data_IF_757525051819
#
_entry.id   IF_757525051819
#
_cell.length_a   1.000
_cell.length_b   1.000
_cell.length_c   1.000
_cell.angle_alpha   90.00
_cell.angle_beta   90.00
_cell.angle_gamma   90.00
#
_symmetry.space_group_name_H-M   'P 1'
#
loop_
_entity.id
_entity.type
_entity.pdbx_description
1 polymer ?
#
# COMPACT_ATOMS: atom_id res chain seq x y z
N UNK A 1 13.11 -3.99 22.78
CA UNK A 1 12.89 -2.29 22.32
C UNK A 1 12.08 -2.24 21.16
N UNK A 2 11.49 -3.13 20.38
CA UNK A 2 10.64 -3.21 19.55
C UNK A 2 9.28 -3.99 19.58
N UNK A 3 9.30 -4.69 20.80
CA UNK A 3 8.29 -5.38 21.08
C UNK A 3 7.41 -4.54 20.99
N UNK A 4 6.12 -5.05 20.60
CA UNK A 4 4.86 -4.11 20.86
C UNK A 4 4.20 -3.20 20.44
N UNK A 5 5.68 -2.57 19.61
CA UNK A 5 6.01 -1.04 18.88
C UNK A 5 5.61 -0.94 17.84
N UNK A 6 5.55 -2.45 16.76
CA UNK A 6 5.60 -2.55 15.41
C UNK A 6 4.16 -2.98 15.10
N UNK A 7 3.81 -2.24 13.62
CA UNK A 7 2.64 -2.65 13.26
C UNK A 7 3.01 -2.59 12.06
N UNK A 8 2.00 -3.52 11.37
CA UNK A 8 1.64 -3.95 9.60
C UNK A 8 -0.04 -3.82 9.58
N UNK A 9 -0.29 -4.19 8.13
CA UNK A 9 -1.71 -4.83 7.90
C UNK A 9 -1.69 -6.15 8.31
N UNK A 10 -2.95 -6.39 8.59
CA UNK A 10 -3.74 -7.60 8.91
C UNK A 10 -3.89 -8.74 7.19
N UNK A 11 -2.81 -9.43 6.87
CA UNK A 11 -3.34 -10.22 5.68
C UNK A 11 -4.59 -10.89 5.44
N UNK A 12 -4.86 -11.70 6.65
CA UNK A 12 -6.31 -12.32 6.92
C UNK A 12 -7.38 -11.39 6.42
N UNK A 13 -7.33 -10.19 6.80
CA UNK A 13 -8.79 -9.24 7.35
C UNK A 13 -8.50 -7.92 6.36
N UNK A 14 -7.26 -7.98 5.46
CA UNK A 14 -7.39 -6.79 4.46
C UNK A 14 -6.59 -7.40 3.50
N UNK A 15 -7.61 -6.53 2.23
CA UNK A 15 -7.20 -6.81 1.15
C UNK A 15 -5.94 -6.41 0.67
N UNK A 16 -5.47 -5.16 0.89
CA UNK A 16 -4.26 -4.47 0.75
C UNK A 16 -3.32 -5.37 1.07
N UNK A 17 -3.38 -5.34 2.80
CA UNK A 17 -2.57 -6.23 3.04
C UNK A 17 -1.86 -7.93 2.72
N UNK A 18 -2.98 -8.38 1.97
CA UNK A 18 -3.18 -10.13 1.41
C UNK A 18 -1.96 -9.16 0.55
N UNK A 19 -2.42 -8.44 -0.31
CA UNK A 19 -1.75 -8.22 -2.01
C UNK A 19 -0.56 -7.54 -1.54
N UNK A 20 -0.18 -6.67 -0.74
CA UNK A 20 1.08 -6.18 -0.18
C UNK A 20 1.82 -7.60 0.03
N UNK A 21 1.74 -8.07 0.96
CA UNK A 21 2.36 -9.53 1.56
C UNK A 21 2.52 -10.50 0.49
N UNK A 22 1.84 -10.70 -0.25
CA UNK A 22 1.80 -12.06 -1.36
C UNK A 22 2.33 -11.64 -2.64
N UNK A 23 2.54 -10.11 -2.42
CA UNK A 23 3.55 -9.77 -3.48
C UNK A 23 4.91 -9.87 -3.04
N UNK A 24 5.50 -9.57 -1.60
CA UNK A 24 6.62 -9.71 -1.09
C UNK A 24 7.18 -10.81 -1.28
N UNK A 25 6.72 -12.14 -0.76
CA UNK A 25 6.28 -13.36 -0.89
C UNK A 25 7.63 -13.33 -2.42
N UNK A 26 6.61 -12.29 -3.15
CA UNK A 26 7.31 -13.24 -4.66
C UNK A 26 8.65 -12.43 -4.87
N UNK A 27 8.64 -11.38 -4.38
CA UNK A 27 9.55 -10.45 -4.98
C UNK A 27 10.97 -10.51 -3.56
N UNK A 28 10.66 -10.63 -2.27
CA UNK A 28 11.60 -11.12 -1.49
C UNK A 28 11.91 -12.50 -0.50
N UNK A 29 13.04 -13.14 -1.51
CA UNK A 29 13.37 -14.53 -1.13
C UNK A 29 13.29 -14.71 0.69
N UNK A 30 13.39 -13.67 1.53
CA UNK A 30 13.80 -13.74 2.74
C UNK A 30 12.26 -13.15 3.37
N UNK A 31 11.10 -12.80 2.63
CA UNK A 31 9.96 -12.17 3.11
C UNK A 31 9.30 -13.61 4.42
N UNK A 32 9.51 -14.54 4.66
CA UNK A 32 9.27 -15.40 5.72
C UNK A 32 9.72 -15.39 7.25
N UNK A 33 11.31 -15.03 7.19
CA UNK A 33 12.25 -14.64 8.10
C UNK A 33 11.76 -13.25 8.34
N UNK A 34 11.42 -12.33 7.71
CA UNK A 34 10.96 -11.05 7.71
C UNK A 34 9.92 -11.60 8.64
N UNK A 35 8.59 -12.32 8.04
CA UNK A 35 7.70 -12.50 9.19
C UNK A 35 7.67 -13.02 10.14
N UNK A 36 8.74 -13.84 10.65
CA UNK A 36 8.72 -14.70 11.77
C UNK A 36 9.96 -12.97 12.86
N UNK A 37 10.64 -12.67 12.08
CA UNK A 37 11.08 -11.57 12.93
C UNK A 37 10.01 -10.36 13.20
N UNK A 38 8.99 -10.19 12.36
CA UNK A 38 7.63 -9.39 12.63
C UNK A 38 6.70 -9.88 14.19
N UNK A 39 6.63 -11.48 14.10
CA UNK A 39 6.34 -12.49 15.06
C UNK A 39 7.20 -11.86 16.53
N UNK A 40 8.42 -12.17 16.70
CA UNK A 40 9.44 -11.97 17.86
C UNK A 40 9.18 -10.45 18.34
N UNK A 41 8.82 -9.58 17.62
CA UNK A 41 8.67 -8.48 17.93
C UNK A 41 6.87 -8.10 18.36
N UNK A 42 6.35 -9.07 18.15
CA UNK A 42 4.62 -8.83 18.43
C UNK A 42 4.07 -7.89 17.96
N UNK A 43 4.44 -8.02 16.68
CA UNK A 43 3.96 -7.00 15.15
C UNK A 43 2.43 -6.84 15.93
N UNK A 44 1.48 -5.38 15.73
CA UNK A 44 -0.27 -5.29 15.87
C UNK A 44 0.08 -5.43 14.73
N UNK A 45 -1.29 -5.88 14.28
CA UNK A 45 -1.96 -6.19 12.76
C UNK A 45 -3.55 -5.27 12.75
N UNK A 46 -3.53 -4.49 11.77
CA UNK A 46 -4.29 -3.53 11.67
C UNK A 46 -5.21 -3.57 10.23
N UNK A 47 -5.98 -3.19 9.82
CA UNK A 47 -6.84 -3.39 8.22
C UNK A 47 -6.85 -2.07 7.85
N UNK A 48 -6.11 -0.69 8.41
CA UNK A 48 -6.26 0.14 7.89
C UNK A 48 -5.02 1.04 7.77
N UNK A 49 -4.55 1.77 6.75
CA UNK A 49 -3.51 2.68 6.87
C UNK A 49 -3.60 3.75 8.13
N UNK A 50 -4.95 4.53 8.15
CA UNK A 50 -5.43 5.42 8.59
C UNK A 50 -5.04 4.95 10.32
N UNK A 51 -5.75 4.02 11.01
CA UNK A 51 -5.54 3.37 11.75
C UNK A 51 -3.98 3.16 12.36
N UNK A 52 -3.21 2.59 11.62
CA UNK A 52 -1.69 2.62 11.92
C UNK A 52 -1.35 3.91 12.23
N UNK A 53 -1.36 4.92 10.92
CA UNK A 53 -0.74 6.29 11.16
C UNK A 53 -1.32 6.63 12.97
N UNK A 54 -2.45 6.61 12.67
CA UNK A 54 -3.08 7.03 14.44
C UNK A 54 -2.32 6.76 15.34
N UNK A 55 -1.92 5.23 15.81
CA UNK A 55 -1.53 4.51 16.35
C UNK A 55 0.17 5.03 16.17
N UNK A 56 1.01 4.92 15.33
CA UNK A 56 2.02 6.12 15.62
C UNK A 56 1.64 7.24 16.14
N UNK A 57 1.23 8.10 15.91
CA UNK A 57 0.95 9.42 16.22
C UNK A 57 0.53 9.54 17.71
N UNK A 58 0.18 8.42 18.10
CA UNK A 58 -0.26 8.54 18.97
C UNK A 58 0.87 7.82 20.26
N UNK A 59 1.98 7.38 19.67
CA UNK A 59 3.20 6.79 20.27
C UNK A 59 2.73 5.59 20.56
N UNK A 60 1.65 4.63 20.59
CA UNK A 60 1.83 3.46 20.77
C UNK A 60 2.26 2.63 19.87
N UNK A 61 2.92 2.92 18.77
CA UNK A 61 4.00 2.28 18.28
C UNK A 61 4.36 3.35 17.09
N UNK A 62 5.93 2.78 17.26
CA UNK A 62 6.85 3.34 16.55
C UNK A 62 7.47 3.31 15.28
N UNK A 63 7.18 2.16 14.48
CA UNK A 63 7.13 1.71 13.09
C UNK A 63 6.28 0.75 12.89
N UNK A 64 5.89 1.31 11.36
CA UNK A 64 4.94 0.86 10.55
C UNK A 64 5.45 0.27 9.11
N UNK A 65 5.16 -0.84 8.98
CA UNK A 65 5.68 -1.54 7.86
C UNK A 65 4.34 -1.48 6.61
N UNK A 66 5.04 -1.48 5.48
CA UNK A 66 4.04 -1.52 4.49
C UNK A 66 2.69 -0.53 4.78
N UNK A 67 2.97 0.59 4.54
CA UNK A 67 2.34 1.61 5.26
C UNK A 67 1.79 2.43 3.57
N UNK A 68 1.12 2.40 3.21
CA UNK A 68 0.63 3.31 2.20
C UNK A 68 0.92 4.37 1.52
N UNK A 69 1.89 4.94 1.10
CA UNK A 69 2.95 6.62 1.15
C UNK A 69 1.99 7.70 0.87
N UNK A 70 0.78 7.45 0.07
CA UNK A 70 0.10 8.79 -0.45
C UNK A 70 -0.72 8.99 0.78
N UNK A 71 -0.84 8.71 2.07
CA UNK A 71 -1.55 8.71 3.67
C UNK A 71 -0.47 9.43 4.55
N UNK A 72 0.43 9.34 4.50
CA UNK A 72 1.95 9.60 5.22
C UNK A 72 2.16 11.13 4.74
N UNK A 73 2.43 11.07 3.51
CA UNK A 73 2.92 12.42 2.77
C UNK A 73 2.32 13.32 2.70
N UNK A 74 1.14 13.25 3.29
CA UNK A 74 0.67 14.91 3.94
C UNK A 74 0.71 15.05 5.53
N UNK A 75 1.56 14.05 5.78
CA UNK A 75 1.51 14.20 7.69
C UNK A 75 3.01 14.37 7.76
N UNK A 76 4.01 14.08 6.67
CA UNK A 76 5.45 14.92 6.47
C UNK A 76 5.65 16.19 6.39
N UNK A 77 4.23 16.52 6.19
CA UNK A 77 4.50 18.18 5.63
C UNK A 77 3.88 19.18 7.24
N UNK A 78 3.06 18.30 7.43
CA UNK A 78 2.02 19.19 8.70
C UNK A 78 2.93 18.04 9.92
N UNK A 79 3.47 17.49 10.23
CA UNK A 79 3.87 17.15 11.44
C UNK A 79 5.10 15.98 11.82
N UNK A 80 6.69 16.64 10.83
CA UNK A 80 7.52 16.14 10.24
C UNK A 80 8.38 15.34 11.48
N UNK A 81 8.02 16.17 13.09
CA UNK A 81 8.55 16.44 14.32
C UNK A 81 8.08 14.64 14.40
N UNK A 82 6.88 14.26 14.24
CA UNK A 82 6.49 13.06 14.51
C UNK A 82 7.03 11.71 13.86
N UNK A 83 6.46 12.19 12.64
CA UNK A 83 6.81 11.16 11.32
C UNK A 83 7.72 11.11 10.41
N UNK A 84 8.54 10.18 9.97
CA UNK A 84 9.70 10.00 9.24
C UNK A 84 9.25 8.61 8.10
N UNK A 85 9.35 8.85 6.69
CA UNK A 85 9.20 7.66 5.85
C UNK A 85 10.41 7.36 4.98
N UNK A 86 10.42 6.10 4.79
CA UNK A 86 11.80 5.61 4.24
C UNK A 86 11.37 4.46 3.53
N UNK A 87 12.24 4.62 1.74
CA UNK A 87 11.19 3.64 0.73
C UNK A 87 12.75 2.33 1.64
N UNK A 88 12.21 1.16 1.43
CA UNK A 88 13.12 -0.25 1.48
C UNK A 88 14.46 0.22 0.12
N UNK A 89 15.72 -0.49 0.29
CA UNK A 89 16.74 -0.27 -0.33
C UNK A 89 16.92 -1.63 -1.50
N UNK A 90 15.89 -2.41 -1.28
CA UNK A 90 16.31 -3.52 -2.15
C UNK A 90 14.51 -3.00 -3.06
N UNK A 91 13.35 -3.26 -2.65
CA UNK A 91 12.34 -3.22 -3.67
C UNK A 91 11.44 -2.31 -2.71
N UNK A 92 10.31 -1.05 -4.23
CA UNK A 92 8.92 -0.92 -3.24
C UNK A 92 8.28 -0.82 -3.83
N UNK A 93 6.90 -1.55 -3.08
CA UNK A 93 5.78 -2.05 -4.49
C UNK A 93 4.98 -1.08 -4.27
N UNK A 94 4.47 -0.55 -5.92
CA UNK A 94 3.74 0.17 -6.23
C UNK A 94 2.27 -0.33 -6.92
N UNK A 95 1.23 0.27 -6.00
CA UNK A 95 -0.12 -0.16 -7.23
C UNK A 95 -1.07 1.15 -6.88
N UNK A 96 -1.71 0.33 -8.54
CA UNK A 96 -2.67 1.39 -8.97
C UNK A 96 -3.97 1.19 -8.06
N UNK A 97 -4.85 2.61 -7.97
CA UNK A 97 -6.15 2.44 -7.69
C UNK A 97 -7.18 1.86 -8.92
N UNK A 98 -7.86 0.88 -9.07
CA UNK A 98 -8.84 0.42 -10.32
C UNK A 98 -10.12 1.17 -9.55
N UNK A 99 -10.37 1.70 -10.86
CA UNK A 99 -11.81 2.71 -11.11
C UNK A 99 -13.11 1.92 -11.98
N UNK A 100 -13.85 1.72 -11.92
CA UNK A 100 -14.74 0.98 -12.65
C UNK A 100 -16.19 1.69 -12.64
N UNK A 101 -16.92 1.19 -13.60
CA UNK A 101 -18.46 1.65 -13.62
C UNK A 101 -19.35 0.55 -13.21
N UNK A 102 -19.99 0.38 -12.59
CA UNK A 102 -20.71 -0.59 -12.35
C UNK A 102 -21.94 -0.83 -13.06
N UNK A 103 -22.18 -2.40 -13.67
CA UNK A 103 -22.54 -2.64 -14.75
C UNK A 103 -24.45 -2.37 -14.23
N UNK A 104 -24.54 -2.26 -12.83
CA UNK A 104 -26.01 -1.43 -12.58
C UNK A 104 -26.31 -0.45 -12.12
N UNK A 105 -25.03 0.64 -12.76
CA UNK A 105 -25.27 2.01 -12.35
C UNK A 105 -26.53 2.82 -12.70
N UNK A 106 -27.13 2.85 -11.89
CA UNK A 106 -28.44 4.26 -12.13
C UNK A 106 -28.37 5.24 -13.21
N UNK A 107 -26.85 5.13 -13.25
CA UNK A 107 -26.40 6.99 -13.98
C UNK A 107 -24.92 6.67 -14.41
N UNK A 108 -24.93 5.70 -15.89
CA UNK A 108 -23.89 5.09 -16.12
C UNK A 108 -23.47 6.72 -17.17
N UNK A 109 -23.96 7.33 -17.69
CA UNK A 109 -23.27 8.66 -17.97
C UNK A 109 -22.51 9.60 -17.34
N UNK A 110 -23.03 10.04 -16.26
CA UNK A 110 -22.54 10.53 -15.48
C UNK A 110 -20.77 10.07 -14.80
N UNK A 111 -21.37 8.69 -14.40
CA UNK A 111 -19.92 7.75 -13.93
C UNK A 111 -18.95 8.05 -15.11
N UNK A 112 -19.39 7.56 -16.43
CA UNK A 112 -18.63 8.45 -17.78
C UNK A 112 -18.10 9.61 -17.54
N UNK A 113 -18.52 10.41 -17.45
CA UNK A 113 -17.95 11.28 -17.38
C UNK A 113 -17.01 11.69 -16.21
N UNK A 114 -17.72 11.69 -14.66
CA UNK A 114 -16.80 12.19 -13.82
C UNK A 114 -15.24 10.53 -14.21
N UNK A 115 -15.48 9.30 -14.27
CA UNK A 115 -14.03 8.46 -14.97
C UNK A 115 -13.42 9.63 -15.86
N UNK A 116 -13.69 10.41 -16.91
CA UNK A 116 -13.17 10.67 -18.30
C UNK A 116 -12.20 12.12 -17.26
N UNK A 117 -12.95 12.99 -16.52
CA UNK A 117 -12.48 14.01 -15.53
C UNK A 117 -11.18 12.95 -15.03
N UNK A 118 -11.61 11.75 -14.02
CA UNK A 118 -10.43 11.38 -13.08
C UNK A 118 -9.14 11.17 -14.03
N UNK A 119 -9.24 10.69 -15.53
CA UNK A 119 -8.34 10.49 -16.27
C UNK A 119 -7.32 11.35 -17.51
N UNK A 120 -8.29 12.54 -17.18
CA UNK A 120 -7.53 13.63 -17.49
C UNK A 120 -6.49 14.10 -17.25
N UNK A 121 -5.68 15.17 -18.04
CA UNK A 121 -4.59 15.69 -17.46
C UNK A 121 -4.86 16.72 -16.11
N UNK A 122 -6.56 17.54 -16.17
CA UNK A 122 -6.12 17.95 -15.05
C UNK A 122 -7.06 17.14 -14.03
N UNK A 123 -7.96 16.09 -14.20
CA UNK A 123 -8.14 15.26 -12.77
C UNK A 123 -6.49 14.82 -11.97
N UNK A 124 -5.54 14.58 -12.97
CA UNK A 124 -4.85 13.86 -12.38
C UNK A 124 -3.79 15.04 -12.03
N UNK A 125 -3.38 16.17 -12.68
CA UNK A 125 -2.77 17.67 -11.74
C UNK A 125 -3.77 17.35 -10.31
N UNK A 126 -4.59 17.59 -10.20
CA UNK A 126 -5.03 17.79 -8.91
C UNK A 126 -4.57 16.70 -7.72
N UNK A 127 -5.06 15.16 -8.59
CA UNK A 127 -4.57 14.27 -7.74
C UNK A 127 -3.44 14.37 -7.14
N UNK A 128 -2.25 14.83 -7.73
CA UNK A 128 -0.86 15.10 -7.50
C UNK A 128 -0.75 16.54 -6.74
N UNK A 129 -0.87 17.41 -6.85
CA UNK A 129 -1.21 18.37 -6.08
C UNK A 129 -1.83 18.81 -4.82
N UNK A 130 -2.99 17.80 -4.84
CA UNK A 130 -3.67 18.59 -3.54
C UNK A 130 -4.34 16.75 -3.07
N UNK A 131 -4.21 15.54 -3.62
CA UNK A 131 -4.64 14.29 -2.23
C UNK A 131 -2.70 13.96 -2.87
N UNK A 132 -1.90 14.21 -3.18
CA UNK A 132 -0.23 13.37 -2.94
C UNK A 132 -0.31 12.10 -3.45
N UNK A 133 -1.33 11.95 -4.39
CA UNK A 133 -1.67 10.70 -5.52
C UNK A 133 -0.89 10.51 -7.25
N UNK A 134 -0.18 9.56 -6.48
CA UNK A 134 0.41 9.27 -7.96
C UNK A 134 -0.11 9.14 -9.06
N UNK A 135 0.20 10.26 -10.23
CA UNK A 135 -1.23 10.45 -10.68
C UNK A 135 -0.81 9.06 -12.39
N UNK A 136 -1.32 8.31 -12.89
CA UNK A 136 -1.19 7.37 -13.87
C UNK A 136 -0.91 7.69 -14.86
N UNK A 137 -0.93 9.81 -15.40
CA UNK A 137 -0.39 10.15 -16.75
C UNK A 137 1.11 10.60 -15.98
N UNK A 138 2.21 10.45 -17.01
CA UNK A 138 3.41 10.66 -17.31
C UNK A 138 4.03 12.24 -17.49
N UNK A 139 2.19 13.02 -17.74
CA UNK A 139 2.42 15.13 -18.11
C UNK A 139 2.00 15.38 -17.25
N UNK A 140 1.67 14.49 -15.99
CA UNK A 140 0.79 15.27 -14.68
C UNK A 140 1.49 15.90 -14.13
N UNK A 141 1.23 17.02 -13.53
CA UNK A 141 1.94 17.94 -12.85
C UNK A 141 1.83 18.20 -11.38
N UNK A 142 2.43 18.06 -10.27
CA UNK A 142 2.56 18.51 -9.32
C UNK A 142 3.83 17.80 -8.18
N UNK A 143 3.71 17.72 -7.01
CA UNK A 143 4.16 17.11 -5.87
C UNK A 143 4.31 15.73 -6.31
N UNK A 144 3.81 14.75 -5.87
CA UNK A 144 3.86 13.48 -6.08
C UNK A 144 3.54 13.19 -7.77
N UNK A 145 4.57 13.39 -8.51
CA UNK A 145 4.78 12.78 -9.86
C UNK A 145 5.27 11.15 -10.27
N UNK A 146 4.76 10.52 -11.64
CA UNK A 146 4.67 9.03 -11.40
C UNK A 146 6.15 9.43 -11.92
N UNK A 147 6.96 10.65 -12.72
CA UNK A 147 8.15 10.51 -12.95
C UNK A 147 9.15 11.04 -12.07
N UNK A 148 8.99 11.59 -10.93
CA UNK A 148 9.41 12.00 -9.73
C UNK A 148 9.85 10.26 -8.86
N UNK A 149 8.95 9.53 -8.66
CA UNK A 149 9.09 8.42 -7.88
C UNK A 149 9.80 7.47 -8.49
N UNK A 150 9.32 7.39 -10.00
CA UNK A 150 11.03 6.44 -10.54
C UNK A 150 11.61 6.98 -10.55
N UNK A 151 12.23 8.44 -11.11
CA UNK A 151 13.65 9.36 -10.60
C UNK A 151 14.17 8.43 -9.57
N UNK A 152 13.31 8.85 -7.89
CA UNK A 152 13.89 8.68 -6.94
C UNK A 152 14.05 7.06 -6.88
N UNK A 153 13.14 6.20 -7.11
CA UNK A 153 13.84 4.65 -6.68
C UNK A 153 13.84 3.82 -8.21
N UNK A 154 13.96 4.44 -9.33
CA UNK A 154 14.30 3.60 -10.45
C UNK A 154 13.77 2.42 -10.26
N UNK A 155 14.90 1.28 -10.86
CA UNK A 155 14.52 -0.21 -10.85
C UNK A 155 13.99 -0.94 -9.44
N UNK A 156 14.17 -0.35 -8.47
CA UNK A 156 13.42 -0.76 -7.42
C UNK A 156 12.51 -0.60 -6.86
N UNK A 157 11.53 0.06 -7.67
CA UNK A 157 10.13 0.52 -8.07
C UNK A 157 9.67 -0.75 -8.31
N UNK A 158 8.56 -1.86 -8.25
CA UNK A 158 7.92 -2.75 -8.45
C UNK A 158 6.52 -2.37 -8.47
N UNK A 159 6.05 -2.00 -9.63
CA UNK A 159 4.48 -2.28 -9.68
C UNK A 159 3.78 -3.38 -10.03
N UNK A 160 2.61 -3.35 -9.33
CA UNK A 160 1.64 -4.68 -9.64
C UNK A 160 1.61 -4.43 -10.77
N UNK A 161 1.68 -5.19 -12.08
CA UNK A 161 0.59 -5.16 -13.20
C UNK A 161 -0.73 -5.36 -13.18
N UNK A 162 -1.16 -4.55 -13.53
CA UNK A 162 -3.16 -4.74 -13.88
C UNK A 162 -3.14 -5.27 -14.92
N UNK A 163 -2.85 -7.12 -14.44
CA UNK A 163 -2.80 -8.05 -15.37
C UNK A 163 -3.68 -9.36 -14.83
N UNK A 164 -3.97 -10.58 -15.26
CA UNK A 164 -4.70 -11.69 -14.93
C UNK A 164 -3.91 -12.44 -13.57
N UNK A 165 -2.66 -12.39 -14.01
CA UNK A 165 -1.80 -12.60 -12.13
C UNK A 165 -2.51 -11.92 -10.77
N UNK A 166 -3.15 -10.39 -10.87
CA UNK A 166 -3.76 -9.94 -9.82
C UNK A 166 -4.76 -10.89 -9.26
N UNK A 167 -5.63 -11.55 -10.42
CA UNK A 167 -6.75 -12.65 -10.10
C UNK A 167 -6.04 -13.70 -9.78
N UNK A 168 -4.73 -14.10 -9.68
CA UNK A 168 -4.57 -15.47 -8.70
C UNK A 168 -4.63 -15.36 -7.10
N UNK A 169 -4.45 -13.65 -6.59
CA UNK A 169 -4.86 -13.34 -5.28
C UNK A 169 -6.00 -13.98 -5.17
N UNK A 170 -7.08 -13.85 -5.66
CA UNK A 170 -8.65 -14.36 -5.47
C UNK A 170 -8.83 -15.52 -5.20
N UNK A 171 -7.97 -16.72 -5.82
CA UNK A 171 -8.04 -17.64 -5.34
C UNK A 171 -7.79 -18.29 -3.96
N UNK A 172 -8.98 -18.71 -3.41
CA UNK A 172 -9.36 -18.91 -2.12
C UNK A 172 -8.54 -20.39 -1.19
N UNK A 173 -7.73 -21.17 -2.33
CA UNK A 173 -7.04 -22.29 -1.56
C UNK A 173 -5.85 -21.63 -1.88
N UNK A 174 -4.86 -20.83 -2.44
CA UNK A 174 -3.97 -19.37 -2.17
C UNK A 174 -3.95 -19.06 -1.36
N UNK A 175 -5.21 -18.24 -1.13
CA UNK A 175 -5.04 -17.00 -0.26
C UNK A 175 -5.01 -17.98 0.89
N UNK A 176 -5.68 -18.85 1.89
CA UNK A 176 -5.68 -19.90 2.96
C UNK A 176 -4.56 -20.41 3.17
N UNK A 177 -4.20 -21.51 2.45
CA UNK A 177 -2.16 -21.31 2.87
C UNK A 177 -1.73 -20.51 2.72
N UNK A 178 -1.30 -19.23 2.72
CA UNK A 178 -0.73 -18.31 2.29
C UNK A 178 -1.19 -17.40 4.47
N UNK A 179 -2.41 -17.59 4.49
CA UNK A 179 -2.79 -17.08 5.80
C UNK A 179 -2.03 -17.48 6.83
N UNK A 180 -2.27 -19.30 6.70
CA UNK A 180 -1.86 -20.60 7.66
C UNK A 180 -0.73 -19.95 8.09
N UNK A 181 0.03 -20.23 6.58
CA UNK A 181 1.76 -19.84 6.74
C UNK A 181 2.38 -18.67 7.58
N UNK A 182 1.71 -17.56 7.17
CA UNK A 182 1.46 -16.23 8.10
C UNK A 182 1.08 -16.32 9.54
N UNK A 183 0.38 -17.10 10.07
CA UNK A 183 -0.08 -17.19 11.34
C UNK A 183 0.97 -17.70 12.12
N UNK A 184 1.43 -19.02 11.18
CA UNK A 184 2.39 -20.00 11.92
C UNK A 184 4.11 -18.72 11.80
N UNK A 185 4.19 -18.16 10.94
CA UNK A 185 5.37 -17.33 11.21
C UNK A 185 5.24 -16.38 12.18
N UNK A 186 4.23 -15.81 12.36
CA UNK A 186 4.22 -14.79 13.51
C UNK A 186 3.78 -15.54 14.89
N UNK A 187 4.50 -16.99 14.57
CA UNK A 187 3.71 -17.95 16.10
C UNK A 187 2.65 -17.57 16.66
N UNK A 188 1.69 -17.57 16.07
CA UNK A 188 0.39 -17.36 15.93
C UNK A 188 -0.39 -18.78 15.20
N UNK A 189 -0.38 -20.19 16.41
CA UNK A 189 -1.12 -21.14 16.15
C UNK A 189 -2.67 -21.56 16.82
#
# INVERSE_FOLDING_TARGET
>A
MLKGKVTCYDPEKSGTGYLANSRDVTNFPAFWDLAAALGKADVKLYTSTGTMIEKIQSGEHIFGFNIIGSYILPKLKTDADTFGMVFPQDYTIGFSRVAFIAKKSKRPNSAKLFLDHLISKRGQDILAKQSLLYPSRTDAEGEATASGLQKELGDKLKPIPVSNQVLDALDQTKRLAFVEKWQKALGRS
#
